data_IF_003861837120
#
_entry.id   IF_003861837120
#
_cell.length_a   1.000
_cell.length_b   1.000
_cell.length_c   1.000
_cell.angle_alpha   90.00
_cell.angle_beta   90.00
_cell.angle_gamma   90.00
#
_symmetry.space_group_name_H-M   'P 1'
#
loop_
_entity.id
_entity.type
_entity.pdbx_description
1 polymer ?
#
# COMPACT_ATOMS: atom_id res chain seq x y z
N UNK A 1 74.51 39.57 16.89
CA UNK A 1 74.05 38.11 16.33
C UNK A 1 75.60 37.25 15.81
N UNK A 2 75.49 36.15 16.80
CA UNK A 2 76.28 35.66 16.88
C UNK A 2 75.78 34.03 15.43
N UNK A 3 76.40 34.62 14.69
CA UNK A 3 76.03 33.49 13.14
C UNK A 3 76.66 32.01 13.78
N UNK A 4 75.52 31.66 14.13
CA UNK A 4 75.79 30.20 14.44
C UNK A 4 76.82 29.19 13.43
N UNK A 5 78.07 29.44 13.41
CA UNK A 5 78.86 28.76 12.89
C UNK A 5 78.49 26.99 12.08
N UNK A 6 78.09 26.95 10.94
CA UNK A 6 77.67 25.62 10.80
C UNK A 6 79.17 24.90 10.77
N UNK A 7 78.66 23.97 12.24
CA UNK A 7 79.67 23.06 12.15
C UNK A 7 79.90 21.75 11.00
N UNK A 8 81.25 22.03 10.40
CA UNK A 8 81.21 20.96 9.09
C UNK A 8 82.72 20.31 9.62
N UNK A 9 82.71 19.48 10.69
CA UNK A 9 83.75 18.59 11.02
C UNK A 9 83.11 17.40 10.70
N UNK A 10 81.89 17.21 9.98
CA UNK A 10 81.28 15.93 9.63
C UNK A 10 81.85 15.72 8.04
N UNK A 11 82.37 16.83 7.41
CA UNK A 11 82.54 17.12 5.84
C UNK A 11 84.03 16.65 5.51
N UNK A 12 84.33 15.42 4.56
CA UNK A 12 85.80 15.17 4.68
C UNK A 12 86.52 16.79 4.31
N UNK A 13 88.12 16.10 4.83
CA UNK A 13 88.93 17.67 4.60
C UNK A 13 89.19 17.61 3.26
N UNK A 14 89.62 16.32 2.24
CA UNK A 14 89.80 16.17 0.74
C UNK A 14 88.50 16.53 0.12
N UNK A 15 89.07 18.03 -1.02
CA UNK A 15 87.61 17.75 -1.92
C UNK A 15 87.32 17.03 -3.29
N UNK A 16 87.77 16.33 -3.44
CA UNK A 16 87.21 15.17 -3.79
C UNK A 16 86.46 13.89 -3.54
N UNK A 17 86.69 13.97 -2.18
CA UNK A 17 85.84 13.18 -1.23
C UNK A 17 84.50 14.17 -0.98
N UNK A 18 84.96 15.36 -0.44
CA UNK A 18 83.28 16.22 -0.92
C UNK A 18 82.57 16.26 -1.65
N UNK A 19 83.08 16.01 -3.26
CA UNK A 19 82.34 15.94 -4.48
C UNK A 19 81.60 14.99 -4.66
N UNK A 20 82.46 13.73 -4.05
CA UNK A 20 82.13 12.68 -3.56
C UNK A 20 80.38 12.06 -3.16
N UNK A 21 80.84 12.74 -1.52
CA UNK A 21 79.88 12.79 -0.62
C UNK A 21 78.13 13.81 -0.71
N UNK A 22 78.50 14.87 -2.32
CA UNK A 22 77.88 15.20 -2.58
C UNK A 22 76.95 14.54 -3.63
N UNK A 23 77.37 14.30 -4.40
CA UNK A 23 77.03 12.98 -5.53
C UNK A 23 75.87 11.85 -4.76
N UNK A 24 76.84 11.37 -3.71
CA UNK A 24 75.79 10.20 -3.17
C UNK A 24 75.02 10.65 -2.35
N UNK A 25 74.54 12.04 -1.56
CA UNK A 25 73.32 12.32 -0.99
C UNK A 25 72.50 13.00 -2.11
N UNK A 26 72.89 13.47 -3.35
CA UNK A 26 72.01 13.49 -4.49
C UNK A 26 71.64 12.12 -4.88
N UNK A 27 72.10 11.38 -5.13
CA UNK A 27 71.75 9.85 -5.68
C UNK A 27 70.58 9.71 -4.45
N UNK A 28 71.46 9.37 -3.26
CA UNK A 28 69.97 8.84 -1.96
C UNK A 28 68.67 9.41 -1.90
N UNK A 29 69.36 11.19 -2.27
CA UNK A 29 67.92 11.82 -2.28
C UNK A 29 66.70 11.46 -3.82
N UNK A 30 67.29 11.36 -4.73
CA UNK A 30 67.00 10.79 -6.05
C UNK A 30 65.94 9.48 -5.58
N UNK A 31 67.45 8.11 -4.92
CA UNK A 31 66.97 6.80 -5.21
C UNK A 31 65.30 7.10 -4.07
N UNK A 32 65.48 7.75 -2.65
CA UNK A 32 64.59 7.97 -2.10
C UNK A 32 63.28 8.39 -2.48
N UNK A 33 63.23 9.61 -3.10
CA UNK A 33 62.13 10.06 -4.06
C UNK A 33 61.42 9.06 -5.11
N UNK A 34 62.07 8.63 -6.09
CA UNK A 34 61.79 7.40 -6.89
C UNK A 34 61.39 6.18 -5.54
N UNK A 35 61.98 5.67 -4.89
CA UNK A 35 61.09 4.23 -4.07
C UNK A 35 60.17 4.82 -3.46
N UNK A 36 59.57 6.22 -2.88
CA UNK A 36 58.04 6.76 -2.27
C UNK A 36 57.34 6.82 -3.59
N UNK A 37 58.17 7.07 -4.68
CA UNK A 37 56.73 7.59 -5.43
C UNK A 37 56.49 5.95 -6.12
N UNK A 38 57.52 5.02 -5.74
CA UNK A 38 57.16 4.12 -6.46
C UNK A 38 55.50 2.97 -5.77
N UNK A 39 55.98 3.28 -4.08
CA UNK A 39 55.26 2.86 -3.24
C UNK A 39 53.91 3.59 -3.66
N UNK A 40 53.76 4.96 -4.01
CA UNK A 40 52.43 5.93 -4.04
C UNK A 40 51.84 4.97 -5.05
N UNK A 41 52.51 4.85 -6.17
CA UNK A 41 51.90 4.15 -7.05
C UNK A 41 51.62 2.75 -7.18
N UNK A 42 51.91 1.84 -6.52
CA UNK A 42 51.57 0.67 -6.53
C UNK A 42 50.33 0.54 -5.13
N UNK A 43 50.16 1.53 -4.61
CA UNK A 43 49.01 1.77 -3.04
C UNK A 43 47.87 2.41 -4.60
N UNK A 44 47.55 3.40 -5.33
CA UNK A 44 47.46 3.81 -6.28
C UNK A 44 46.67 2.59 -7.19
N UNK A 45 47.40 1.88 -7.62
CA UNK A 45 46.92 1.07 -8.62
C UNK A 45 46.14 -0.33 -7.89
N UNK A 46 46.28 -0.43 -6.56
CA UNK A 46 45.57 -1.65 -5.43
C UNK A 46 44.34 -0.95 -5.67
N UNK A 47 44.18 0.27 -5.00
CA UNK A 47 43.12 1.08 -4.87
C UNK A 47 41.99 1.19 -6.14
N UNK A 48 42.84 1.43 -7.21
CA UNK A 48 41.69 1.31 -9.00
C UNK A 48 41.05 -0.44 -8.84
N UNK A 49 42.11 -1.29 -9.08
CA UNK A 49 41.89 -2.71 -8.83
C UNK A 49 40.36 -2.76 -7.58
N UNK A 50 40.42 -2.88 -6.82
CA UNK A 50 39.97 -2.44 -5.47
C UNK A 50 38.40 -1.84 -5.85
N UNK A 51 38.30 -1.13 -6.57
CA UNK A 51 37.43 0.29 -6.98
C UNK A 51 36.92 -0.65 -8.20
N UNK A 52 37.33 -1.31 -9.28
CA UNK A 52 36.82 -2.19 -10.37
C UNK A 52 36.29 -3.18 -9.87
N UNK A 53 36.37 -3.97 -8.82
CA UNK A 53 35.65 -5.22 -8.12
C UNK A 53 34.36 -4.76 -7.81
N UNK A 54 34.77 -3.50 -6.85
CA UNK A 54 33.31 -2.92 -6.44
C UNK A 54 32.63 -2.58 -6.87
N UNK A 55 32.92 -1.88 -8.28
CA UNK A 55 32.05 -1.68 -9.79
C UNK A 55 31.59 -3.14 -9.98
N UNK A 56 32.23 -3.88 -10.27
CA UNK A 56 31.40 -5.28 -10.78
C UNK A 56 30.73 -5.87 -10.38
N UNK A 57 30.84 -6.02 -9.06
CA UNK A 57 29.83 -6.62 -7.49
C UNK A 57 28.21 -5.82 -7.74
N UNK A 58 28.54 -4.53 -7.57
CA UNK A 58 27.55 -3.41 -8.12
C UNK A 58 27.06 -3.39 -9.39
N UNK A 59 27.30 -3.53 -10.10
CA UNK A 59 26.90 -3.79 -11.76
C UNK A 59 26.11 -5.52 -12.09
N UNK A 60 26.98 -6.63 -11.24
CA UNK A 60 25.82 -7.55 -11.22
C UNK A 60 24.24 -7.87 -10.23
N UNK A 61 24.89 -6.74 -9.16
CA UNK A 61 23.70 -6.64 -8.09
C UNK A 61 22.62 -5.63 -9.48
N UNK A 62 22.77 -4.56 -9.70
CA UNK A 62 22.17 -4.03 -10.77
C UNK A 62 21.04 -5.09 -11.74
N UNK A 63 22.20 -6.01 -11.98
CA UNK A 63 21.56 -6.38 -13.22
C UNK A 63 20.59 -7.24 -12.62
N UNK A 64 20.72 -8.16 -11.45
CA UNK A 64 19.95 -9.01 -10.72
C UNK A 64 18.55 -8.10 -10.22
N UNK A 65 18.56 -7.05 -9.97
CA UNK A 65 17.54 -6.19 -9.69
C UNK A 65 16.72 -5.75 -10.50
N UNK A 66 17.00 -5.72 -11.90
CA UNK A 66 16.56 -5.24 -13.50
C UNK A 66 15.43 -6.54 -13.52
N UNK A 67 16.41 -7.52 -13.57
CA UNK A 67 15.62 -8.67 -14.17
C UNK A 67 14.43 -9.15 -13.20
N UNK A 68 14.61 -8.94 -11.78
CA UNK A 68 13.84 -9.28 -10.46
C UNK A 68 12.55 -8.08 -11.08
N UNK A 69 12.72 -6.98 -11.53
CA UNK A 69 11.83 -5.77 -11.61
C UNK A 69 10.75 -6.15 -13.03
N UNK A 70 11.55 -6.72 -14.18
CA UNK A 70 11.01 -7.16 -15.22
C UNK A 70 10.22 -8.31 -14.65
N UNK A 71 10.44 -9.41 -14.08
CA UNK A 71 9.76 -10.54 -13.74
C UNK A 71 8.13 -10.04 -12.77
N UNK A 72 8.70 -9.15 -11.90
CA UNK A 72 7.10 -8.88 -11.08
C UNK A 72 6.47 -7.62 -11.97
N UNK A 73 7.11 -7.17 -12.86
CA UNK A 73 6.50 -6.76 -13.52
C UNK A 73 5.49 -7.25 -14.60
N UNK A 74 5.99 -8.21 -15.22
CA UNK A 74 5.19 -9.00 -16.12
C UNK A 74 4.20 -9.92 -15.27
N UNK A 75 4.55 -10.25 -14.07
CA UNK A 75 3.71 -10.88 -13.23
C UNK A 75 2.50 -10.06 -12.96
N UNK A 76 2.62 -9.11 -12.73
CA UNK A 76 1.90 -7.79 -12.47
C UNK A 76 0.42 -7.86 -13.52
N UNK A 77 1.22 -7.69 -14.93
CA UNK A 77 0.19 -7.34 -15.58
C UNK A 77 -0.26 -8.80 -16.22
N UNK A 78 0.11 -10.42 -15.85
CA UNK A 78 -0.39 -11.24 -16.00
C UNK A 78 -1.96 -11.24 -15.10
N UNK A 79 -1.22 -11.20 -13.64
CA UNK A 79 -3.09 -10.59 -12.82
C UNK A 79 -4.38 -9.61 -13.11
N UNK A 80 -3.50 -8.91 -13.41
CA UNK A 80 -4.28 -7.61 -14.09
C UNK A 80 -5.39 -7.89 -15.10
N UNK A 81 -4.77 -8.94 -16.13
CA UNK A 81 -5.54 -9.40 -17.56
C UNK A 81 -6.32 -10.66 -16.82
N UNK A 82 -6.09 -11.10 -15.74
CA UNK A 82 -6.86 -12.49 -14.98
C UNK A 82 -7.78 -12.02 -14.45
N UNK A 83 -7.49 -10.98 -13.26
CA UNK A 83 -8.77 -10.38 -13.00
C UNK A 83 -9.58 -9.66 -13.79
N UNK A 84 -9.09 -9.10 -14.81
CA UNK A 84 -9.86 -8.42 -15.85
C UNK A 84 -10.80 -9.54 -16.83
N UNK A 85 -10.48 -10.68 -17.04
CA UNK A 85 -11.04 -11.75 -17.22
C UNK A 85 -11.97 -12.68 -16.53
N UNK A 86 -11.62 -12.51 -14.90
CA UNK A 86 -12.73 -12.94 -13.79
C UNK A 86 -13.95 -12.13 -13.53
N UNK A 87 -13.57 -10.64 -13.77
CA UNK A 87 -14.25 -9.47 -13.68
C UNK A 87 -15.86 -9.80 -14.59
N UNK A 88 -15.36 -9.99 -16.04
CA UNK A 88 -16.43 -10.07 -17.46
C UNK A 88 -16.79 -11.19 -16.66
N UNK A 89 -16.51 -12.35 -16.79
CA UNK A 89 -17.28 -13.54 -16.34
C UNK A 89 -17.93 -13.76 -15.34
N UNK A 90 -17.88 -12.75 -13.84
CA UNK A 90 -18.55 -12.25 -13.13
C UNK A 90 -19.83 -11.70 -14.02
N UNK A 91 -19.91 -10.51 -14.89
CA UNK A 91 -20.51 -9.80 -15.20
C UNK A 91 -21.61 -10.56 -16.30
N UNK A 92 -21.12 -11.87 -16.92
CA UNK A 92 -22.18 -12.51 -17.72
C UNK A 92 -22.87 -13.57 -16.81
N UNK A 93 -22.27 -14.13 -15.34
CA UNK A 93 -22.90 -14.86 -14.96
C UNK A 93 -24.22 -13.86 -13.98
N UNK A 94 -23.55 -12.71 -13.61
CA UNK A 94 -24.29 -11.84 -13.19
C UNK A 94 -26.09 -11.82 -14.04
N UNK A 95 -25.55 -11.46 -15.19
CA UNK A 95 -26.91 -10.88 -16.59
C UNK A 95 -27.89 -12.38 -16.26
N UNK A 96 -26.96 -13.25 -16.36
CA UNK A 96 -27.84 -14.72 -16.53
C UNK A 96 -28.49 -15.02 -15.08
N UNK A 97 -28.23 -14.63 -13.86
CA UNK A 97 -28.44 -14.79 -12.97
C UNK A 97 -30.29 -13.65 -13.11
N UNK A 98 -30.05 -12.65 -13.53
CA UNK A 98 -31.15 -11.71 -13.53
C UNK A 98 -31.63 -12.15 -14.71
N UNK A 99 -31.83 -13.13 -15.71
CA UNK A 99 -32.59 -13.40 -16.65
C UNK A 99 -33.18 -14.34 -16.28
N UNK A 100 -32.86 -15.47 -15.47
CA UNK A 100 -33.33 -16.61 -14.98
C UNK A 100 -34.59 -16.15 -13.64
N UNK A 101 -34.14 -15.02 -12.97
CA UNK A 101 -34.81 -14.44 -11.92
C UNK A 101 -36.12 -13.78 -12.43
N UNK A 102 -36.13 -13.29 -13.95
CA UNK A 102 -36.97 -12.67 -14.45
C UNK A 102 -37.81 -14.00 -15.00
N UNK A 103 -37.51 -15.17 -15.58
CA UNK A 103 -38.27 -16.39 -16.33
C UNK A 103 -38.98 -16.86 -14.99
N UNK A 104 -38.43 -17.02 -13.85
CA UNK A 104 -38.67 -17.86 -12.36
C UNK A 104 -40.20 -16.81 -11.81
N UNK A 105 -39.98 -15.09 -12.23
CA UNK A 105 -40.68 -14.35 -11.67
C UNK A 105 -42.35 -14.40 -13.02
N UNK A 106 -41.88 -14.29 -14.27
CA UNK A 106 -42.89 -14.69 -15.56
C UNK A 106 -43.55 -16.02 -14.99
N UNK A 107 -43.05 -17.29 -14.61
CA UNK A 107 -43.52 -18.37 -14.85
C UNK A 107 -44.10 -18.82 -13.54
N UNK A 108 -44.10 -18.14 -12.34
CA UNK A 108 -44.91 -18.04 -11.28
C UNK A 108 -45.94 -16.86 -11.27
N UNK A 109 -46.09 -16.10 -12.07
CA UNK A 109 -47.38 -15.00 -12.47
C UNK A 109 -48.12 -15.49 -13.24
N UNK A 110 -47.81 -16.34 -14.55
CA UNK A 110 -48.77 -16.95 -15.53
C UNK A 110 -49.17 -18.39 -14.42
N UNK A 111 -48.65 -18.88 -13.26
CA UNK A 111 -49.09 -20.32 -12.91
C UNK A 111 -50.05 -19.80 -11.81
N UNK A 112 -50.00 -18.34 -11.50
CA UNK A 112 -50.87 -17.55 -10.72
C UNK A 112 -52.02 -17.17 -11.82
N UNK A 113 -52.03 -16.83 -12.44
CA UNK A 113 -53.45 -16.55 -12.91
C UNK A 113 -53.62 -17.44 -13.96
N UNK A 114 -53.12 -18.36 -14.36
CA UNK A 114 -53.84 -19.79 -14.50
C UNK A 114 -54.47 -20.46 -13.50
N UNK A 115 -54.13 -20.45 -12.17
CA UNK A 115 -54.70 -20.35 -11.15
C UNK A 115 -56.04 -19.81 -10.31
N UNK A 116 -55.86 -18.45 -10.82
CA UNK A 116 -56.59 -17.62 -10.56
C UNK A 116 -58.17 -17.76 -11.80
N UNK A 117 -57.63 -17.91 -12.55
CA UNK A 117 -58.59 -18.19 -13.72
C UNK A 117 -59.29 -19.64 -13.61
N UNK A 118 -58.91 -20.60 -12.95
CA UNK A 118 -59.45 -21.79 -12.89
C UNK A 118 -60.37 -21.39 -11.10
N UNK A 119 -60.19 -20.58 -10.66
CA UNK A 119 -60.88 -20.43 -8.69
C UNK A 119 -61.38 -19.33 -9.23
N UNK A 120 -61.85 -18.02 -10.62
CA UNK A 120 -62.93 -17.40 -10.99
C UNK A 120 -63.70 -18.45 -12.14
N UNK A 121 -63.55 -19.09 -12.88
CA UNK A 121 -64.05 -20.23 -13.14
C UNK A 121 -65.52 -20.82 -12.26
N UNK A 122 -64.31 -21.63 -10.97
CA UNK A 122 -65.41 -22.11 -10.18
C UNK A 122 -66.30 -20.84 -9.85
N UNK A 123 -65.85 -19.76 -9.38
CA UNK A 123 -67.07 -18.52 -8.39
C UNK A 123 -67.94 -18.64 -9.73
N UNK A 124 -67.43 -18.30 -11.36
CA UNK A 124 -68.58 -18.14 -11.84
C UNK A 124 -69.77 -19.17 -12.25
N UNK A 125 -69.28 -20.68 -12.01
CA UNK A 125 -70.35 -21.45 -11.86
C UNK A 125 -70.85 -21.77 -10.27
N UNK A 126 -70.44 -20.90 -8.84
CA UNK A 126 -71.47 -20.83 -8.21
C UNK A 126 -72.41 -19.81 -7.97
N UNK A 127 -73.41 -20.30 -8.43
CA UNK A 127 -74.98 -19.69 -8.37
C UNK A 127 -75.27 -18.95 -6.75
N UNK A 128 -74.75 -18.07 -6.09
CA UNK A 128 -74.67 -17.75 -5.05
C UNK A 128 -74.49 -16.39 -4.87
N UNK A 129 -73.59 -15.64 -5.65
CA UNK A 129 -73.43 -13.99 -5.27
C UNK A 129 -74.11 -13.01 -6.19
N UNK A 130 -75.30 -13.67 -6.84
CA UNK A 130 -75.96 -12.74 -7.54
C UNK A 130 -77.17 -11.81 -7.22
N UNK A 131 -77.11 -12.38 -5.36
CA UNK A 131 -78.04 -11.22 -4.73
C UNK A 131 -77.67 -10.88 -3.64
N UNK A 132 -76.74 -9.46 -3.93
CA UNK A 132 -76.64 -8.23 -3.31
C UNK A 132 -76.23 -6.84 -3.60
N UNK A 133 -76.10 -6.43 -4.67
CA UNK A 133 -75.46 -5.29 -5.09
C UNK A 133 -77.07 -4.46 -5.67
N UNK A 134 -78.27 -4.96 -5.68
CA UNK A 134 -79.72 -4.15 -6.16
C UNK A 134 -79.32 -3.03 -4.81
N UNK A 135 -79.03 -1.99 -4.92
CA UNK A 135 -79.43 -0.58 -3.82
C UNK A 135 -78.80 0.33 -4.36
N UNK A 136 -79.25 1.30 -5.22
CA UNK A 136 -78.61 2.94 -5.53
C UNK A 136 -78.93 3.77 -4.51
N UNK A 137 -77.70 4.20 -3.76
CA UNK A 137 -77.93 5.79 -3.48
C UNK A 137 -77.48 6.60 -3.92
N UNK A 138 -77.69 7.77 -4.34
CA UNK A 138 -77.96 9.13 -4.87
C UNK A 138 -77.53 10.07 -3.34
N UNK A 139 -76.04 10.94 -3.24
CA UNK A 139 -77.24 12.29 -3.09
C UNK A 139 -75.70 13.09 -2.79
N UNK A 140 -74.86 14.10 -3.29
CA UNK A 140 -74.64 15.61 -3.42
C UNK A 140 -73.52 15.82 -1.95
N UNK A 141 -72.49 16.29 -1.90
CA UNK A 141 -72.41 17.98 -2.32
C UNK A 141 -71.03 18.22 -2.62
N UNK A 142 -71.06 19.41 -3.11
CA UNK A 142 -70.14 20.04 -3.45
C UNK A 142 -69.05 21.36 -2.61
N UNK A 143 -68.04 21.39 -2.32
CA UNK A 143 -67.19 22.98 -2.81
C UNK A 143 -65.56 22.94 -3.31
N UNK A 144 -65.16 23.12 -4.09
CA UNK A 144 -63.77 23.35 -4.36
C UNK A 144 -63.02 25.24 -3.81
N UNK A 145 -62.20 25.23 -3.67
CA UNK A 145 -61.68 26.50 -3.99
C UNK A 145 -60.03 26.33 -4.17
N UNK A 146 -59.70 26.83 -5.07
CA UNK A 146 -58.15 27.63 -5.84
C UNK A 146 -57.12 28.01 -5.38
N UNK A 147 -56.33 28.08 -6.26
CA UNK A 147 -55.33 29.30 -6.56
C UNK A 147 -53.69 28.76 -5.77
N UNK A 148 -52.62 28.54 -5.79
CA UNK A 148 -52.01 28.40 -7.24
C UNK A 148 -50.15 28.81 -6.66
N UNK A 149 -49.41 28.58 -7.68
CA UNK A 149 -48.24 28.62 -7.62
C UNK A 149 -47.07 27.98 -7.10
N UNK A 150 -46.35 27.27 -8.57
CA UNK A 150 -45.09 27.00 -8.66
C UNK A 150 -44.28 27.17 -8.14
N UNK A 151 -42.64 25.98 -8.60
CA UNK A 151 -41.72 25.97 -8.40
C UNK A 151 -40.83 24.67 -7.60
N UNK A 152 -39.96 24.09 -8.38
CA UNK A 152 -39.08 23.43 -8.17
C UNK A 152 -38.62 22.24 -7.79
N UNK A 153 -38.13 21.35 -8.15
CA UNK A 153 -37.15 20.46 -7.95
C UNK A 153 -37.09 19.43 -7.14
N UNK A 154 -37.39 17.98 -7.73
CA UNK A 154 -36.30 16.94 -7.27
C UNK A 154 -35.26 17.18 -6.06
N UNK A 155 -34.81 16.38 -4.78
CA UNK A 155 -35.26 14.73 -5.02
C UNK A 155 -34.93 13.72 -3.36
N UNK A 156 -35.19 12.95 -3.07
CA UNK A 156 -34.53 11.59 -2.47
C UNK A 156 -35.58 11.99 -0.65
N UNK A 157 -36.08 11.64 -0.74
CA UNK A 157 -36.73 10.68 0.71
C UNK A 157 -35.71 9.42 1.01
N UNK A 158 -35.12 9.95 2.62
CA UNK A 158 -34.56 8.56 3.52
C UNK A 158 -34.54 7.62 3.30
N UNK A 159 -33.42 7.05 3.75
CA UNK A 159 -32.82 6.29 5.02
C UNK A 159 -33.78 4.92 5.11
N UNK A 160 -33.28 3.83 4.49
CA UNK A 160 -34.25 2.72 5.01
C UNK A 160 -32.99 1.79 5.85
N UNK A 161 -33.86 2.25 7.09
CA UNK A 161 -33.22 1.15 8.55
C UNK A 161 -33.74 -0.21 7.89
N UNK A 162 -32.67 -1.36 8.21
CA UNK A 162 -33.24 -2.46 8.11
C UNK A 162 -32.50 -3.28 9.26
N UNK A 163 -33.23 -3.99 10.52
CA UNK A 163 -32.31 -5.00 11.23
C UNK A 163 -32.12 -5.86 11.04
N UNK A 164 -30.81 -6.45 11.28
CA UNK A 164 -30.58 -8.21 11.04
C UNK A 164 -29.01 -8.05 11.47
N UNK A 165 -28.81 -8.76 12.35
CA UNK A 165 -28.99 -10.20 13.52
C UNK A 165 -28.06 -10.33 14.38
N UNK A 166 -28.75 -10.88 15.43
CA UNK A 166 -27.56 -11.63 16.68
C UNK A 166 -27.56 -12.83 15.71
N UNK A 167 -25.70 -13.16 15.59
CA UNK A 167 -25.00 -14.47 16.04
C UNK A 167 -23.88 -14.01 16.70
N UNK A 168 -23.70 -14.25 18.17
CA UNK A 168 -23.32 -15.25 18.75
C UNK A 168 -22.09 -15.49 18.14
N UNK A 169 -20.68 -15.85 18.98
CA UNK A 169 -19.45 -16.67 19.68
C UNK A 169 -18.15 -15.85 17.94
N UNK A 170 -17.50 -15.74 19.24
CA UNK A 170 -15.97 -15.13 18.42
C UNK A 170 -15.24 -13.95 18.84
N UNK A 171 -15.48 -13.80 20.28
CA UNK A 171 -14.70 -12.68 20.71
C UNK A 171 -12.98 -12.90 20.44
N UNK A 172 -12.50 -12.72 19.25
CA UNK A 172 -11.28 -12.28 19.02
C UNK A 172 -10.74 -10.87 19.61
N UNK A 173 -9.77 -11.00 19.96
CA UNK A 173 -9.28 -9.79 20.54
C UNK A 173 -8.58 -9.45 19.22
N UNK A 174 -9.22 -8.95 18.17
CA UNK A 174 -8.49 -8.45 17.11
C UNK A 174 -8.77 -7.36 17.01
N UNK A 175 -7.65 -5.92 17.48
CA UNK A 175 -7.79 -4.82 17.21
C UNK A 175 -8.07 -4.29 16.17
N UNK A 176 -9.19 -3.47 16.17
CA UNK A 176 -9.79 -2.99 14.85
C UNK A 176 -9.00 -2.37 14.32
N UNK A 177 -8.10 -2.45 13.13
CA UNK A 177 -7.22 -1.82 12.28
C UNK A 177 -7.45 -0.03 12.03
N UNK A 178 -8.96 -0.28 11.31
CA UNK A 178 -9.65 0.99 11.19
C UNK A 178 -9.79 2.29 12.63
N UNK A 179 -9.81 1.81 13.87
CA UNK A 179 -9.81 2.26 14.84
C UNK A 179 -8.49 2.78 15.41
N UNK A 180 -7.29 2.01 14.98
CA UNK A 180 -6.37 2.09 15.38
C UNK A 180 -6.02 3.39 14.31
N UNK A 181 -5.95 3.45 13.25
CA UNK A 181 -5.05 3.89 12.53
C UNK A 181 -6.13 6.18 12.55
N UNK A 182 -7.67 5.91 12.84
CA UNK A 182 -7.94 6.25 13.52
C UNK A 182 -7.43 7.70 14.64
N UNK A 183 -7.65 6.52 15.43
CA UNK A 183 -6.74 6.49 17.06
C UNK A 183 -4.94 7.65 16.87
N UNK A 184 -4.15 6.75 15.68
CA UNK A 184 -2.75 7.23 15.58
C UNK A 184 -2.47 8.56 14.90
N UNK A 185 -4.02 8.81 13.82
CA UNK A 185 -3.85 9.82 12.99
C UNK A 185 -4.29 11.59 13.87
N UNK A 186 -4.89 10.84 14.92
CA UNK A 186 -5.61 11.93 15.50
C UNK A 186 -4.54 12.35 17.16
N UNK A 187 -3.39 11.49 17.28
CA UNK A 187 -2.56 11.48 18.61
C UNK A 187 -1.36 11.94 18.14
N UNK A 188 -0.65 11.15 16.94
CA UNK A 188 0.67 11.95 16.36
C UNK A 188 0.45 13.03 15.38
N UNK A 189 1.78 13.97 15.23
CA UNK A 189 1.73 15.01 14.20
C UNK A 189 1.98 14.43 12.80
N UNK A 190 1.45 15.40 12.09
CA UNK A 190 1.34 15.20 10.92
C UNK A 190 2.83 14.20 9.99
N UNK A 191 3.70 15.07 10.63
CA UNK A 191 4.92 14.33 10.31
C UNK A 191 5.58 12.80 10.87
N UNK A 192 5.21 12.61 12.29
CA UNK A 192 4.93 11.73 13.03
C UNK A 192 4.33 10.44 12.06
N UNK A 193 2.84 10.94 11.71
CA UNK A 193 2.04 9.84 11.20
C UNK A 193 2.44 9.55 9.40
N UNK A 194 3.10 10.30 8.93
CA UNK A 194 3.65 9.97 7.28
C UNK A 194 5.01 9.38 7.68
N UNK A 195 5.99 9.65 8.54
CA UNK A 195 6.80 8.74 8.77
C UNK A 195 6.27 7.33 9.06
N UNK A 196 5.05 7.16 10.11
CA UNK A 196 4.74 5.48 10.49
C UNK A 196 4.16 5.03 9.36
N UNK A 197 3.76 5.57 8.30
CA UNK A 197 2.88 5.36 7.23
C UNK A 197 3.68 4.96 5.85
N UNK A 198 5.12 5.46 6.24
CA UNK A 198 6.11 5.17 5.25
C UNK A 198 6.81 3.55 5.44
N UNK A 199 6.90 3.35 7.09
CA UNK A 199 7.49 2.27 7.30
C UNK A 199 6.25 1.02 7.39
N UNK A 200 4.88 1.22 7.53
CA UNK A 200 4.29 0.35 7.55
C UNK A 200 4.38 -0.12 5.56
N UNK A 201 4.07 0.63 4.85
CA UNK A 201 4.66 0.44 3.21
C UNK A 201 5.80 -0.20 3.45
N UNK A 202 7.05 0.11 3.82
CA UNK A 202 7.99 -0.86 3.85
C UNK A 202 8.34 -2.04 4.14
N UNK A 203 7.18 -2.42 5.01
CA UNK A 203 6.80 -3.60 5.97
C UNK A 203 6.21 -4.48 4.99
N UNK A 204 5.25 -3.45 4.20
CA UNK A 204 3.86 -4.60 3.37
C UNK A 204 4.71 -4.68 2.34
N UNK A 205 6.00 -3.99 1.77
CA UNK A 205 6.57 -4.61 0.10
C UNK A 205 7.56 -5.54 0.95
N UNK A 206 7.56 -6.00 2.14
CA UNK A 206 8.90 -6.39 2.32
C UNK A 206 10.53 -6.63 2.51
N UNK A 207 10.51 -4.96 2.49
CA UNK A 207 11.79 -4.12 2.44
C UNK A 207 12.12 -3.92 3.74
N UNK A 208 11.44 -4.29 5.19
CA UNK A 208 11.85 -3.90 6.40
C UNK A 208 11.50 -5.21 7.20
N UNK A 209 12.09 -5.85 8.02
CA UNK A 209 11.84 -6.50 8.93
C UNK A 209 11.11 -6.55 9.70
N UNK A 210 10.10 -7.31 10.47
CA UNK A 210 9.22 -7.00 11.71
C UNK A 210 9.79 -6.12 12.81
N UNK A 211 11.39 -6.85 13.05
CA UNK A 211 11.92 -6.63 14.18
C UNK A 211 12.15 -5.04 14.38
N UNK A 212 12.54 -4.16 12.91
CA UNK A 212 13.48 -2.81 12.23
C UNK A 212 11.54 -2.41 12.19
N UNK A 213 10.71 -2.72 11.83
CA UNK A 213 9.28 -2.33 12.05
C UNK A 213 8.75 -1.81 13.34
N UNK A 214 9.01 -2.52 14.49
CA UNK A 214 8.87 -2.40 15.67
C UNK A 214 9.43 -1.63 16.40
N UNK A 215 10.51 -1.68 16.30
CA UNK A 215 11.71 -0.68 16.48
C UNK A 215 11.36 1.10 16.09
N UNK A 216 11.41 1.47 14.88
CA UNK A 216 10.71 2.28 14.15
C UNK A 216 9.89 2.84 14.88
N UNK A 217 8.40 2.01 15.09
CA UNK A 217 6.95 2.41 15.79
C UNK A 217 6.98 2.39 17.38
N UNK A 218 8.39 2.01 17.83
CA UNK A 218 8.92 2.27 19.33
C UNK A 218 9.16 3.54 18.95
N UNK A 219 9.83 4.34 18.05
CA UNK A 219 10.75 5.66 18.10
C UNK A 219 9.38 6.53 17.95
N UNK A 220 8.13 6.30 17.40
CA UNK A 220 7.20 7.27 16.87
C UNK A 220 6.35 7.25 17.87
N UNK A 221 5.99 6.03 18.72
CA UNK A 221 4.87 6.14 19.58
C UNK A 221 5.62 5.46 21.36
N UNK A 222 6.82 5.59 21.15
CA UNK A 222 6.99 4.82 22.77
C UNK A 222 7.20 6.03 23.45
N UNK A 223 7.85 6.74 22.99
CA UNK A 223 7.67 8.10 24.33
C UNK A 223 6.69 8.22 25.37
N UNK A 224 5.45 8.63 24.30
CA UNK A 224 4.14 9.36 24.41
C UNK A 224 2.82 8.45 24.30
N UNK A 225 2.97 7.29 23.78
CA UNK A 225 1.55 6.65 23.37
C UNK A 225 2.56 4.74 23.66
N UNK A 226 2.42 4.38 24.85
CA UNK A 226 2.55 3.09 24.49
C UNK A 226 1.71 2.16 24.08
N UNK A 227 0.40 2.39 24.16
CA UNK A 227 -0.81 1.85 24.20
C UNK A 227 -1.12 1.71 22.90
N UNK A 228 -0.41 2.83 21.61
CA UNK A 228 -0.42 2.94 20.27
C UNK A 228 0.07 1.39 19.83
N UNK A 229 1.53 1.21 20.27
CA UNK A 229 2.25 0.09 20.17
C UNK A 229 1.99 -0.72 20.58
N UNK A 230 1.47 -0.99 21.59
CA UNK A 230 1.19 -2.35 21.85
C UNK A 230 -0.18 -2.88 20.75
N UNK A 231 -1.18 -2.16 20.69
CA UNK A 231 -1.94 -2.32 19.75
C UNK A 231 -1.56 -2.83 18.60
N UNK A 232 -0.36 -1.79 17.70
CA UNK A 232 0.42 -2.12 16.54
C UNK A 232 0.83 -3.46 16.60
N UNK A 233 1.54 -3.93 17.61
CA UNK A 233 1.92 -5.55 17.28
C UNK A 233 1.29 -6.24 17.82
N UNK A 234 -0.13 -6.15 18.18
CA UNK A 234 -0.72 -6.86 17.84
C UNK A 234 -1.51 -7.24 16.59
N UNK A 235 -1.25 -6.05 16.14
CA UNK A 235 -1.81 -6.00 14.51
C UNK A 235 -0.90 -6.59 13.55
N UNK A 236 0.41 -6.77 13.32
CA UNK A 236 1.07 -7.02 13.08
C UNK A 236 1.42 -8.31 13.57
N UNK A 237 1.43 -8.96 14.85
CA UNK A 237 1.11 -10.38 15.32
C UNK A 237 -0.30 -10.69 15.66
N UNK A 238 -1.26 -11.47 14.78
CA UNK A 238 -2.55 -11.92 15.40
C UNK A 238 -2.13 -13.02 16.23
N UNK A 239 -1.79 -12.93 17.65
CA UNK A 239 -1.75 -14.17 18.37
C UNK A 239 -2.55 -15.60 17.70
N UNK A 240 -2.26 -16.42 17.60
CA UNK A 240 -3.02 -17.37 17.40
C UNK A 240 -3.54 -18.65 18.59
#
# INVERSE_FOLDING_TARGET
MEFSTVDLSWLPSDTEEQLALGFRIISNAYKSRISTLETELRSMRALIAEKTDQLAALQKKYSSFEVQLMESTQRGNQLAEENKNLVSTIKKLQKDIDRLETLKKLVLSSIQEDNNEVENSHRFFSTDEMIHNLAPRTVLELNPNDSDDSFTRKKGHSARNMPAAIGINGERETVDGRQFFRTAKSVLSGDDFSSFLATIKKFNTQLQTREETLAHARHIFGEHHPRLLEEFKQLINPKH
#
